data_IF_834245689781
#
_entry.id   IF_834245689781
#
_cell.length_a   1.000
_cell.length_b   1.000
_cell.length_c   1.000
_cell.angle_alpha   90.00
_cell.angle_beta   90.00
_cell.angle_gamma   90.00
#
_symmetry.space_group_name_H-M   'P 1'
#
loop_
_entity.id
_entity.type
_entity.pdbx_description
1 polymer ?
#
# COMPACT_ATOMS: atom_id res chain seq x y z
N UNK A 1 -11.34 14.52 -43.25
CA UNK A 1 -12.52 13.13 -43.35
C UNK A 1 -11.60 11.96 -42.89
N UNK A 2 -11.02 11.54 -43.86
CA UNK A 2 -9.92 10.40 -43.40
C UNK A 2 -9.12 9.85 -42.41
N UNK A 3 -8.67 11.23 -42.69
CA UNK A 3 -7.27 11.31 -41.39
C UNK A 3 -7.86 11.10 -39.86
N UNK A 4 -9.17 12.14 -39.99
CA UNK A 4 -9.57 12.01 -38.27
C UNK A 4 -10.01 10.89 -37.73
N UNK A 5 -10.68 10.13 -38.35
CA UNK A 5 -11.09 8.41 -38.29
C UNK A 5 -10.13 8.07 -37.87
N UNK A 6 -9.37 7.70 -38.27
CA UNK A 6 -7.82 6.91 -38.36
C UNK A 6 -7.08 7.64 -37.50
N UNK A 7 -6.51 8.83 -37.20
CA UNK A 7 -5.95 9.66 -35.52
C UNK A 7 -6.85 9.23 -34.57
N UNK A 8 -8.43 9.32 -34.59
CA UNK A 8 -9.36 8.81 -33.53
C UNK A 8 -9.02 6.90 -32.81
N UNK A 9 -9.16 6.20 -33.78
CA UNK A 9 -9.38 4.79 -33.58
C UNK A 9 -7.15 4.60 -33.26
N UNK A 10 -6.69 5.40 -33.39
CA UNK A 10 -4.98 4.65 -32.72
C UNK A 10 -5.45 5.89 -31.67
N UNK A 11 -5.58 6.42 -31.32
CA UNK A 11 -6.18 7.28 -29.88
C UNK A 11 -6.70 6.11 -29.03
N UNK A 12 -7.97 5.73 -29.53
CA UNK A 12 -8.99 5.07 -28.78
C UNK A 12 -8.02 3.41 -28.38
N UNK A 13 -7.07 3.02 -29.34
CA UNK A 13 -6.65 1.86 -29.37
C UNK A 13 -5.42 1.66 -28.28
N UNK A 14 -4.34 3.33 -28.62
CA UNK A 14 -3.61 3.74 -26.84
C UNK A 14 -4.33 3.77 -26.03
N UNK A 15 -5.20 3.82 -25.65
CA UNK A 15 -5.72 4.42 -24.52
C UNK A 15 -6.30 2.93 -23.35
N UNK A 16 -6.93 2.25 -24.66
CA UNK A 16 -7.14 0.88 -24.22
C UNK A 16 -5.63 0.07 -23.77
N UNK A 17 -5.05 0.23 -24.40
CA UNK A 17 -3.73 -0.18 -24.45
C UNK A 17 -2.68 0.00 -22.71
N UNK A 18 -2.74 1.39 -22.66
CA UNK A 18 -2.46 1.87 -21.38
C UNK A 18 -2.97 1.26 -20.40
N UNK A 19 -4.52 1.65 -20.34
CA UNK A 19 -5.57 1.12 -19.44
C UNK A 19 -5.21 -0.20 -18.86
N UNK A 20 -4.91 -1.28 -20.17
CA UNK A 20 -4.34 -2.84 -19.92
C UNK A 20 -3.38 -2.86 -19.05
N UNK A 21 -2.20 -2.30 -19.38
CA UNK A 21 -1.51 -2.25 -18.92
C UNK A 21 -0.69 -2.04 -17.09
N UNK A 22 -1.90 -0.77 -17.23
CA UNK A 22 -2.19 -0.41 -15.47
C UNK A 22 -2.41 -1.16 -14.96
N UNK A 23 -3.75 -2.12 -15.30
CA UNK A 23 -4.43 -3.07 -14.74
C UNK A 23 -3.41 -4.24 -14.53
N UNK A 24 -2.81 -5.06 -15.73
CA UNK A 24 -1.96 -5.90 -15.30
C UNK A 24 -0.51 -5.07 -13.84
N UNK A 25 -0.21 -4.14 -14.09
CA UNK A 25 1.01 -3.72 -12.89
C UNK A 25 0.20 -3.52 -11.65
N UNK A 26 -1.18 -3.23 -11.59
CA UNK A 26 -2.00 -3.18 -10.78
C UNK A 26 -2.26 -4.26 -9.67
N UNK A 27 -3.01 -5.79 -10.91
CA UNK A 27 -3.04 -6.94 -10.28
C UNK A 27 -1.48 -7.82 -9.87
N UNK A 28 -0.42 -7.14 -10.73
CA UNK A 28 1.10 -7.64 -10.53
C UNK A 28 1.25 -7.12 -8.43
N UNK A 29 1.05 -5.69 -8.41
CA UNK A 29 0.97 -4.99 -6.97
C UNK A 29 0.29 -5.20 -6.10
N UNK A 30 -1.09 -5.85 -6.37
CA UNK A 30 -2.61 -6.62 -5.45
C UNK A 30 -1.57 -8.24 -5.01
N UNK A 31 -1.35 -8.53 -6.21
CA UNK A 31 -0.50 -10.51 -5.99
C UNK A 31 0.45 -10.13 -5.06
N UNK A 32 1.36 -9.35 -4.66
CA UNK A 32 2.56 -8.95 -4.46
C UNK A 32 2.32 -8.96 -2.24
N UNK A 33 1.40 -7.75 -2.75
CA UNK A 33 1.11 -7.44 -1.30
C UNK A 33 0.25 -8.00 -0.57
N UNK A 34 -0.72 -9.14 -1.22
CA UNK A 34 -1.24 -9.90 -0.59
C UNK A 34 -0.42 -11.19 0.22
N UNK A 35 0.80 -11.37 -0.93
CA UNK A 35 1.67 -12.43 -0.49
C UNK A 35 2.45 -12.13 0.64
N UNK A 36 2.77 -10.77 1.18
CA UNK A 36 3.86 -10.17 1.94
C UNK A 36 2.46 -10.63 3.34
N UNK A 37 1.26 -10.23 3.32
CA UNK A 37 0.60 -10.37 4.69
C UNK A 37 0.55 -11.98 4.62
N UNK A 38 0.44 -12.55 3.69
CA UNK A 38 -0.02 -14.02 3.76
C UNK A 38 1.36 -14.80 4.62
N UNK A 39 2.43 -14.07 4.16
CA UNK A 39 3.92 -14.38 5.43
C UNK A 39 3.55 -14.17 6.22
N UNK A 40 3.72 -12.94 6.69
CA UNK A 40 3.22 -12.65 7.75
C UNK A 40 2.10 -13.50 9.17
N UNK A 41 1.63 -13.75 8.66
CA UNK A 41 0.15 -14.82 9.20
C UNK A 41 0.47 -15.88 8.73
N UNK A 42 1.70 -16.71 8.62
CA UNK A 42 1.77 -17.73 8.30
C UNK A 42 2.90 -18.24 9.41
N UNK A 43 3.47 -16.92 9.17
CA UNK A 43 4.91 -17.12 10.59
C UNK A 43 4.04 -16.73 12.22
N UNK A 44 2.71 -16.13 11.64
CA UNK A 44 1.91 -15.79 13.15
C UNK A 44 2.51 -14.63 13.78
N UNK A 45 3.00 -13.77 12.90
CA UNK A 45 3.09 -12.33 13.40
C UNK A 45 1.82 -11.59 13.56
N UNK A 46 0.25 -11.89 12.97
CA UNK A 46 -0.70 -11.35 13.66
C UNK A 46 -1.37 -12.02 14.43
N UNK A 47 -1.79 -11.63 15.85
CA UNK A 47 -2.65 -12.06 16.99
C UNK A 47 -4.35 -12.49 16.37
N UNK A 48 -4.56 -13.34 16.92
CA UNK A 48 -6.16 -13.53 16.90
C UNK A 48 -7.00 -12.02 17.30
N UNK A 49 -7.37 -11.58 16.83
CA UNK A 49 -7.95 -9.76 16.20
C UNK A 49 -7.15 -8.77 15.29
N UNK A 50 -5.63 -9.45 15.19
CA UNK A 50 -5.17 -7.86 14.89
C UNK A 50 -5.44 -8.37 13.23
N UNK A 51 -5.34 -7.36 12.42
CA UNK A 51 -5.66 -7.52 10.91
C UNK A 51 -5.04 -6.34 10.31
N UNK A 52 -4.44 -7.07 8.62
CA UNK A 52 -3.95 -6.10 7.80
C UNK A 52 -4.88 -5.96 6.65
N UNK A 53 -5.56 -4.87 6.47
CA UNK A 53 -6.25 -5.04 5.16
C UNK A 53 -5.77 -3.72 3.93
N UNK A 54 -5.70 -4.04 2.96
CA UNK A 54 -5.26 -4.04 1.82
C UNK A 54 -6.13 -3.10 1.08
N UNK A 55 -6.06 -1.78 1.10
CA UNK A 55 -6.84 -0.75 0.14
C UNK A 55 -6.20 -0.69 -0.85
N UNK A 56 -6.69 -0.31 -2.33
CA UNK A 56 -6.09 -0.11 -3.36
C UNK A 56 -6.60 1.21 -3.81
N UNK A 57 -6.11 2.48 -4.51
CA UNK A 57 -6.31 3.31 -4.73
C UNK A 57 -7.69 3.23 -6.27
N UNK A 58 -9.38 3.62 -5.52
CA UNK A 58 -9.59 4.05 -6.72
C UNK A 58 -9.73 5.13 -7.98
N UNK A 59 -9.35 4.69 -9.48
CA UNK A 59 -9.27 5.90 -10.71
C UNK A 59 -9.20 7.72 -9.80
N UNK A 60 -10.43 7.49 -8.89
CA UNK A 60 -10.82 8.71 -9.00
C UNK A 60 -11.19 9.27 -6.97
N UNK A 61 -10.34 8.56 -6.20
CA UNK A 61 -9.45 8.78 -5.12
C UNK A 61 -8.48 9.25 -5.05
N UNK A 62 -7.55 8.93 -6.50
CA UNK A 62 -6.19 10.18 -6.91
C UNK A 62 -6.53 11.65 -6.44
N UNK A 63 -7.29 12.19 -5.26
CA UNK A 63 -7.26 13.53 -5.11
C UNK A 63 -8.52 13.89 -3.99
N UNK A 64 -8.51 13.32 -2.98
CA UNK A 64 -9.37 14.59 -2.11
C UNK A 64 -8.94 13.14 -0.46
N UNK A 65 -9.15 14.16 0.48
CA UNK A 65 -8.25 14.39 1.22
C UNK A 65 -6.93 13.63 1.95
N UNK A 66 -6.23 12.88 1.05
CA UNK A 66 -4.70 12.49 1.07
C UNK A 66 -3.73 12.85 0.08
N UNK A 67 -4.16 14.14 -0.18
CA UNK A 67 -2.60 14.85 -1.23
C UNK A 67 -2.87 16.05 -2.18
N UNK A 68 -1.55 16.55 -2.04
CA UNK A 68 -1.21 17.76 -3.27
C UNK A 68 -1.91 17.88 -4.34
N UNK A 69 -1.99 18.81 -4.74
CA UNK A 69 -2.62 19.07 -6.12
C UNK A 69 -1.74 18.29 -7.50
N UNK A 70 -0.52 17.69 -7.39
CA UNK A 70 0.18 16.84 -8.18
C UNK A 70 -0.04 15.67 -8.46
N UNK A 71 -0.98 15.41 -7.75
CA UNK A 71 -1.46 13.56 -7.13
C UNK A 71 -0.68 12.96 -7.02
N UNK A 72 0.71 13.66 -6.87
CA UNK A 72 1.44 13.09 -5.18
C UNK A 72 1.09 12.44 -4.27
N UNK A 73 1.04 11.28 -4.12
CA UNK A 73 1.11 10.83 -2.59
C UNK A 73 2.56 11.39 -1.92
N UNK A 74 2.86 12.40 -1.15
CA UNK A 74 4.26 13.08 -0.87
C UNK A 74 4.77 13.49 -1.12
N UNK A 75 5.35 14.78 -1.18
CA UNK A 75 6.56 15.03 -2.20
C UNK A 75 7.63 14.20 -2.01
N UNK A 76 8.31 13.67 -3.21
CA UNK A 76 9.21 13.24 -3.31
C UNK A 76 9.16 11.79 -2.91
N UNK A 77 7.99 10.93 -2.81
CA UNK A 77 7.48 9.58 -2.48
C UNK A 77 7.13 9.16 -4.57
N UNK A 78 7.48 8.06 -4.32
CA UNK A 78 6.94 7.60 -6.00
C UNK A 78 5.43 7.65 -6.01
N UNK A 79 4.97 6.88 -6.88
CA UNK A 79 3.15 6.48 -7.13
C UNK A 79 2.88 5.08 -6.19
N UNK A 80 1.25 6.09 -5.33
CA UNK A 80 1.26 5.44 -4.55
C UNK A 80 0.52 4.02 -5.31
N UNK A 81 0.48 2.53 -4.49
CA UNK A 81 0.00 1.62 -4.70
C UNK A 81 -0.85 0.54 -4.40
N UNK A 82 -0.78 1.31 -3.16
CA UNK A 82 -2.07 0.53 -1.72
C UNK A 82 -1.70 1.43 -0.39
N UNK A 83 -2.90 1.30 0.05
CA UNK A 83 -2.83 1.61 2.08
C UNK A 83 -3.04 0.66 2.29
N UNK A 84 -2.09 0.01 3.28
CA UNK A 84 -2.72 -0.93 4.08
C UNK A 84 -2.89 -0.40 5.48
N UNK A 85 -4.44 -1.18 6.15
CA UNK A 85 -5.14 -0.45 7.70
C UNK A 85 -4.51 -1.59 8.21
N UNK A 86 -3.77 -1.32 9.41
CA UNK A 86 -3.92 -2.62 10.23
C UNK A 86 -3.76 -2.22 11.91
N UNK A 87 -4.44 -2.64 12.46
CA UNK A 87 -4.25 -2.56 14.41
C UNK A 87 -2.85 -3.23 15.03
N UNK A 88 -2.39 -2.21 15.36
CA UNK A 88 -0.94 -2.49 16.25
C UNK A 88 -0.17 -2.57 15.14
N UNK A 89 1.23 -1.82 15.45
CA UNK A 89 2.30 -2.23 15.80
C UNK A 89 3.74 -1.10 16.26
N UNK A 90 2.94 -0.10 16.04
CA UNK A 90 4.22 1.05 16.58
C UNK A 90 4.59 0.94 18.06
N UNK A 91 3.91 0.31 19.12
CA UNK A 91 4.25 1.04 20.27
C UNK A 91 4.99 -0.34 21.02
N UNK A 92 6.29 -0.49 21.27
CA UNK A 92 6.74 -1.69 21.97
C UNK A 92 6.34 -2.41 22.48
N UNK A 93 5.64 -3.52 22.34
CA UNK A 93 4.75 -4.41 22.88
C UNK A 93 4.80 -4.68 24.26
N UNK A 94 3.98 -4.70 24.69
CA UNK A 94 2.97 -4.97 25.83
C UNK A 94 3.16 -6.50 26.20
N UNK A 95 3.71 -7.20 25.01
CA UNK A 95 3.83 -8.61 24.58
C UNK A 95 5.51 -8.87 24.68
N UNK A 96 6.08 -9.08 25.42
CA UNK A 96 7.33 -9.86 25.74
C UNK A 96 7.55 -11.33 24.48
N UNK A 97 6.58 -11.63 24.67
CA UNK A 97 6.70 -13.06 23.76
C UNK A 97 7.02 -12.93 21.63
N UNK A 98 6.37 -12.15 21.55
CA UNK A 98 6.29 -11.10 20.32
C UNK A 98 7.89 -10.61 19.84
N UNK A 99 8.21 -9.47 21.11
CA UNK A 99 9.36 -9.26 21.02
C UNK A 99 10.67 -10.14 21.01
N UNK A 100 10.61 -11.45 21.69
CA UNK A 100 11.19 -12.13 21.81
C UNK A 100 11.61 -13.06 20.24
N UNK A 101 10.52 -13.03 19.80
CA UNK A 101 10.82 -13.99 18.80
C UNK A 101 10.75 -13.36 17.46
N UNK A 102 10.88 -11.85 17.51
CA UNK A 102 10.85 -11.16 16.15
C UNK A 102 12.02 -10.32 16.34
N UNK A 103 11.49 -9.54 17.41
CA UNK A 103 12.65 -8.37 17.73
C UNK A 103 11.59 -7.18 18.04
N UNK A 104 12.44 -6.09 17.87
CA UNK A 104 11.21 -4.83 18.52
C UNK A 104 11.38 -4.23 16.70
N UNK A 105 11.23 -4.82 15.36
CA UNK A 105 11.33 -3.94 14.83
C UNK A 105 9.61 -4.13 14.00
N UNK A 106 9.36 -3.42 13.05
CA UNK A 106 8.18 -2.92 12.10
C UNK A 106 8.55 -4.08 11.22
N UNK A 107 7.81 -5.61 11.25
CA UNK A 107 8.05 -6.48 10.61
C UNK A 107 7.03 -6.12 9.12
N UNK A 108 5.70 -5.45 9.26
CA UNK A 108 5.34 -5.17 8.23
C UNK A 108 6.08 -4.27 6.97
N UNK A 109 6.54 -3.42 8.02
CA UNK A 109 7.41 -2.09 6.85
C UNK A 109 8.29 -2.93 6.29
N UNK A 110 9.12 -3.44 7.13
CA UNK A 110 10.01 -4.97 6.83
C UNK A 110 10.31 -5.72 5.77
N UNK A 111 9.32 -6.29 5.74
CA UNK A 111 8.71 -7.13 4.61
C UNK A 111 8.28 -6.16 3.43
N UNK A 112 7.57 -5.38 3.46
CA UNK A 112 6.96 -4.43 2.33
C UNK A 112 8.03 -3.88 1.45
N UNK A 113 9.39 -3.75 2.11
CA UNK A 113 10.60 -2.45 1.77
C UNK A 113 11.69 -3.83 1.09
N UNK A 114 11.50 -5.17 1.79
CA UNK A 114 11.80 -6.37 1.07
C UNK A 114 11.52 -6.56 -0.09
N UNK A 115 10.15 -6.64 -0.11
CA UNK A 115 9.42 -6.79 -1.23
C UNK A 115 9.47 -6.04 -2.57
N UNK A 116 10.39 -4.62 -2.18
CA UNK A 116 11.09 -3.50 -3.11
C UNK A 116 9.82 -1.85 -3.37
N UNK A 117 9.19 -2.36 -1.57
CA UNK A 117 7.90 -0.99 -2.28
C UNK A 117 9.17 0.38 -0.94
N UNK A 118 8.75 1.24 -0.90
CA UNK A 118 8.43 2.37 -0.45
C UNK A 118 7.26 2.65 0.91
N UNK A 119 7.97 2.95 1.92
CA UNK A 119 6.47 2.59 2.60
C UNK A 119 6.73 4.40 3.86
N UNK A 120 5.10 4.49 4.25
CA UNK A 120 5.36 5.76 4.96
C UNK A 120 4.67 5.43 5.97
N UNK A 121 4.56 5.33 7.32
CA UNK A 121 3.51 5.20 8.25
C UNK A 121 2.98 5.89 8.90
N UNK A 122 1.87 6.16 9.01
CA UNK A 122 1.19 7.08 9.63
C UNK A 122 0.21 6.25 10.92
N UNK A 123 0.57 6.18 12.11
CA UNK A 123 0.14 5.93 13.44
C UNK A 123 -1.25 7.09 13.79
N UNK A 124 -1.95 6.51 13.50
CA UNK A 124 -3.98 6.74 14.50
C UNK A 124 -3.42 7.09 15.57
N UNK A 125 -3.10 8.30 16.70
CA UNK A 125 -3.29 8.36 17.35
C UNK A 125 -4.53 9.00 18.64
N UNK A 126 -5.29 9.44 17.21
CA UNK A 126 -6.65 10.07 18.02
C UNK A 126 -7.82 8.84 18.18
N UNK A 127 -7.83 7.20 17.79
CA UNK A 127 -8.60 6.41 17.67
C UNK A 127 -8.26 5.29 18.57
N UNK A 128 -6.56 4.77 19.06
CA UNK A 128 -6.51 3.84 20.19
C UNK A 128 -7.00 3.99 21.64
N UNK A 129 -7.14 2.46 21.95
CA UNK A 129 -7.03 2.55 23.19
C UNK A 129 -5.64 2.20 23.76
N UNK A 130 -5.51 2.43 25.29
CA UNK A 130 -3.99 2.26 25.65
C UNK A 130 -3.27 1.21 25.46
N UNK A 131 -3.81 0.43 24.65
CA UNK A 131 -3.13 -0.65 23.87
C UNK A 131 -3.22 -1.22 23.12
N UNK A 132 -3.80 -0.89 21.85
CA UNK A 132 -3.83 -1.03 20.37
C UNK A 132 -3.97 0.70 19.68
N UNK A 133 -2.67 0.85 19.38
CA UNK A 133 -2.50 1.37 17.99
C UNK A 133 -2.92 1.55 16.52
N UNK A 134 -3.86 2.06 15.79
CA UNK A 134 -4.37 1.75 14.47
C UNK A 134 -3.22 2.45 13.79
N UNK A 135 -2.63 1.80 12.30
CA UNK A 135 -1.32 2.20 11.86
C UNK A 135 -1.89 2.13 10.24
N UNK A 136 -1.81 3.44 9.48
CA UNK A 136 -2.00 3.38 7.87
C UNK A 136 -0.50 3.19 7.68
N UNK A 137 -0.42 2.50 7.10
CA UNK A 137 0.99 2.02 5.93
C UNK A 137 0.25 2.89 4.38
N UNK A 138 1.48 3.58 3.99
CA UNK A 138 1.04 3.92 2.83
C UNK A 138 2.13 3.58 1.71
N UNK A 139 2.01 2.75 0.87
CA UNK A 139 2.76 1.91 -0.04
C UNK A 139 3.26 2.56 -1.33
N UNK A 140 4.52 2.83 -1.68
CA UNK A 140 4.99 3.46 -3.02
C UNK A 140 5.85 2.16 -3.49
N UNK A 141 5.26 2.51 -5.04
CA UNK A 141 6.80 1.87 -6.02
C UNK A 141 7.94 2.53 -5.50
N UNK A 142 9.06 1.75 -5.54
CA UNK A 142 10.44 2.54 -5.73
C UNK A 142 10.73 3.21 -7.08
N UNK A 143 10.63 4.39 -7.50
CA UNK A 143 11.28 5.22 -8.32
C UNK A 143 12.65 4.42 -8.58
N UNK A 144 12.61 3.82 -10.30
CA UNK A 144 13.46 3.24 -10.53
C UNK A 144 14.51 4.11 -11.05
#
# INVERSE_FOLDING_TARGET
MEDEARVRAVLEEQIKSEDREQIAEREEHEATLLRVIDVLKEDRYFRPGEEAKLVFPQPGELGSPWRKQDRSWRPGFGRAVAKCETTTLIKPSVDQERDERYGKIDHLEKELRAAGYLVDVWPDYEGGSAEVDRCDYYIFEMVK
#
